data_IF_969299993844
#
_entry.id   IF_969299993844
#
_cell.length_a   1.000
_cell.length_b   1.000
_cell.length_c   1.000
_cell.angle_alpha   90.00
_cell.angle_beta   90.00
_cell.angle_gamma   90.00
#
_symmetry.space_group_name_H-M   'P 1'
#
loop_
_entity.id
_entity.type
_entity.pdbx_description
1 polymer ?
#
# COMPACT_ATOMS: atom_id res chain seq x y z
N UNK A 1 17.97 13.87 10.44
CA UNK A 1 16.68 14.67 10.27
C UNK A 1 15.72 14.09 9.44
N UNK A 2 14.50 13.57 10.35
CA UNK A 2 13.73 13.75 9.22
C UNK A 2 13.17 14.67 8.63
N UNK A 3 12.83 14.52 7.23
CA UNK A 3 11.81 15.65 6.25
C UNK A 3 10.81 15.29 6.82
N UNK A 4 9.34 15.95 7.10
CA UNK A 4 8.29 15.56 7.11
C UNK A 4 7.42 16.55 6.06
N UNK A 5 6.84 16.04 5.27
CA UNK A 5 6.14 17.00 4.09
C UNK A 5 4.47 16.40 4.35
N UNK A 6 3.76 17.09 4.49
CA UNK A 6 2.65 17.48 4.76
C UNK A 6 1.86 18.53 3.61
N UNK A 7 0.40 17.99 3.65
CA UNK A 7 -0.25 18.84 2.79
C UNK A 7 -1.72 19.48 2.96
N UNK A 8 -1.73 20.82 3.03
CA UNK A 8 -3.20 20.87 3.71
C UNK A 8 -4.01 21.71 2.33
N UNK A 9 -5.68 20.97 2.23
CA UNK A 9 -6.37 21.88 1.16
C UNK A 9 -7.62 21.20 1.66
N UNK A 10 -8.58 21.87 1.03
CA UNK A 10 -9.96 21.06 1.51
C UNK A 10 -10.54 20.10 0.79
N UNK A 11 -11.17 19.36 1.16
CA UNK A 11 -11.71 17.72 0.65
C UNK A 11 -12.16 18.36 -0.43
N UNK A 12 -12.72 19.26 -0.78
CA UNK A 12 -13.60 19.31 -2.22
C UNK A 12 -12.38 20.13 -3.21
N UNK A 13 -10.97 20.48 -2.57
CA UNK A 13 -10.30 20.66 -3.83
C UNK A 13 -9.44 19.56 -4.43
N UNK A 14 -9.65 18.45 -3.96
CA UNK A 14 -9.02 17.26 -4.00
C UNK A 14 -8.10 17.02 -5.54
N UNK A 15 -6.80 17.65 -5.25
CA UNK A 15 -5.68 17.39 -6.33
C UNK A 15 -4.64 16.68 -5.93
N UNK A 16 -5.14 15.07 -6.48
CA UNK A 16 -4.23 13.96 -6.40
C UNK A 16 -2.83 14.37 -6.81
N UNK A 17 -2.70 15.28 -7.18
CA UNK A 17 -1.29 15.61 -7.74
C UNK A 17 -0.30 15.00 -6.33
N UNK A 18 -0.56 15.64 -5.01
CA UNK A 18 0.05 15.52 -4.15
C UNK A 18 0.18 14.16 -3.63
N UNK A 19 -0.63 13.26 -3.87
CA UNK A 19 -1.04 12.04 -3.32
C UNK A 19 0.25 11.11 -4.51
N UNK A 20 0.06 11.32 -5.46
CA UNK A 20 0.79 10.69 -6.77
C UNK A 20 2.27 11.42 -6.66
N UNK A 21 2.49 11.99 -6.61
CA UNK A 21 3.83 12.59 -6.32
C UNK A 21 4.72 12.16 -5.03
N UNK A 22 4.03 12.09 -3.87
CA UNK A 22 4.35 11.73 -2.45
C UNK A 22 4.78 9.84 -2.68
N UNK A 23 3.72 9.23 -2.97
CA UNK A 23 3.43 8.14 -2.89
C UNK A 23 4.96 7.40 -3.96
N UNK A 24 4.57 8.09 -5.43
CA UNK A 24 5.83 7.86 -6.29
C UNK A 24 7.33 8.13 -5.80
N UNK A 25 7.45 8.91 -4.53
CA UNK A 25 8.67 8.97 -3.88
C UNK A 25 9.40 8.24 -2.71
N UNK A 26 8.44 7.37 -2.31
CA UNK A 26 8.30 6.41 -1.77
C UNK A 26 9.40 5.24 -1.64
N UNK A 27 9.12 4.63 -2.73
CA UNK A 27 9.78 3.86 -3.66
C UNK A 27 8.57 2.02 -3.46
N UNK A 28 9.01 1.39 -4.48
CA UNK A 28 7.76 0.52 -4.31
C UNK A 28 7.55 -0.41 -2.98
N UNK A 29 8.86 -1.05 -2.18
CA UNK A 29 8.82 -1.79 -0.82
C UNK A 29 7.82 -1.09 -0.17
N UNK A 30 8.24 0.74 0.38
CA UNK A 30 7.15 1.33 1.32
C UNK A 30 6.04 1.28 1.35
N UNK A 31 5.48 1.18 -0.25
CA UNK A 31 4.00 1.56 -0.61
C UNK A 31 3.64 0.39 -0.46
N UNK A 32 4.13 -0.66 -0.63
CA UNK A 32 3.96 -2.19 -0.42
C UNK A 32 3.31 -2.37 0.89
N UNK A 33 4.35 -2.10 2.05
CA UNK A 33 4.05 -2.33 3.23
C UNK A 33 2.92 -1.39 3.73
N UNK A 34 2.99 0.05 3.36
CA UNK A 34 1.61 0.92 3.92
C UNK A 34 0.89 0.64 3.28
N UNK A 35 0.52 -0.08 2.30
CA UNK A 35 -0.86 -0.97 1.56
C UNK A 35 -1.39 -2.38 2.30
N UNK A 36 0.04 -2.96 2.83
CA UNK A 36 -0.50 -4.36 3.35
C UNK A 36 -0.57 -3.89 5.03
N UNK A 37 -0.47 -2.99 5.81
CA UNK A 37 -0.88 -2.39 6.96
C UNK A 37 -2.20 -2.02 6.83
N UNK A 38 -2.77 -1.26 5.55
CA UNK A 38 -3.65 -0.64 5.98
C UNK A 38 -5.01 -1.67 5.78
N UNK A 39 -4.95 -3.07 4.73
CA UNK A 39 -5.49 -3.89 4.77
C UNK A 39 -5.78 -4.85 5.90
N UNK A 40 -4.45 -5.30 6.69
CA UNK A 40 -4.65 -5.33 8.28
C UNK A 40 -5.54 -4.92 8.82
N UNK A 41 -5.98 -3.66 9.01
CA UNK A 41 -6.46 -2.76 9.90
C UNK A 41 -7.93 -3.09 9.01
N UNK A 42 -8.54 -3.14 7.94
CA UNK A 42 -9.11 -3.28 7.68
C UNK A 42 -9.54 -4.69 8.00
N UNK A 43 -9.17 -5.51 7.98
CA UNK A 43 -9.87 -7.14 7.77
C UNK A 43 -10.01 -7.03 9.58
N UNK A 44 -9.50 -6.37 10.05
CA UNK A 44 -9.42 -6.64 11.81
C UNK A 44 -10.68 -5.82 12.52
N UNK A 45 -10.97 -4.56 11.69
CA UNK A 45 -12.01 -4.03 11.47
C UNK A 45 -13.33 -4.72 11.49
N UNK A 46 -13.08 -5.29 10.79
CA UNK A 46 -14.51 -6.18 10.09
C UNK A 46 -14.94 -7.85 10.55
N UNK A 47 -13.61 -8.10 11.70
CA UNK A 47 -13.63 -8.92 12.28
C UNK A 47 -13.19 -10.60 11.31
N UNK A 48 -12.71 -10.06 10.19
CA UNK A 48 -12.48 -10.94 8.83
C UNK A 48 -10.88 -11.65 9.46
N UNK A 49 -10.34 -12.52 9.45
CA UNK A 49 -9.26 -13.25 9.40
C UNK A 49 -8.33 -12.77 8.09
N UNK A 50 -7.30 -11.93 9.47
CA UNK A 50 -6.35 -10.75 8.70
C UNK A 50 -5.11 -11.68 8.31
N UNK A 51 -4.95 -12.64 8.24
CA UNK A 51 -4.05 -13.59 7.95
C UNK A 51 -3.67 -14.26 6.62
N UNK A 52 -5.02 -14.20 6.18
CA UNK A 52 -5.31 -14.82 4.75
C UNK A 52 -5.57 -13.59 4.02
N UNK A 53 -4.58 -12.72 3.05
CA UNK A 53 -4.87 -11.78 2.38
C UNK A 53 -4.51 -12.45 1.32
N UNK A 54 -5.49 -12.53 0.20
CA UNK A 54 -5.53 -12.80 -1.30
C UNK A 54 -4.53 -12.72 -2.08
N UNK A 55 -3.64 -11.69 -1.75
CA UNK A 55 -2.07 -11.80 -2.80
C UNK A 55 -1.24 -13.09 -2.07
N UNK A 56 -1.79 -13.30 -1.01
CA UNK A 56 -0.51 -14.41 -0.45
C UNK A 56 -0.81 -15.43 -1.41
N UNK A 57 -1.89 -16.26 -1.67
CA UNK A 57 -2.11 -17.01 -2.48
C UNK A 57 -1.78 -17.39 -4.05
N UNK A 58 -1.12 -16.58 -4.72
CA UNK A 58 -0.34 -16.31 -5.85
C UNK A 58 0.68 -16.04 -6.33
N UNK A 59 1.67 -15.67 -5.11
CA UNK A 59 3.40 -15.55 -5.36
C UNK A 59 3.87 -16.98 -5.43
N UNK A 60 2.76 -18.39 -5.21
CA UNK A 60 3.36 -20.01 -5.54
C UNK A 60 2.88 -20.07 -7.06
N UNK A 61 3.64 -19.63 -8.19
CA UNK A 61 3.74 -19.93 -9.15
C UNK A 61 4.63 -18.89 -10.30
N UNK A 62 6.40 -19.36 -9.86
CA UNK A 62 7.27 -18.63 -10.52
C UNK A 62 7.25 -19.97 -11.07
N UNK A 63 7.67 -20.23 -12.35
CA UNK A 63 7.54 -21.59 -13.31
C UNK A 63 8.98 -21.16 -13.32
N UNK A 64 9.28 -22.60 -13.45
CA UNK A 64 11.13 -22.68 -13.23
C UNK A 64 11.06 -22.45 -15.14
N UNK A 65 12.33 -21.58 -15.03
CA UNK A 65 12.66 -21.55 -16.78
C UNK A 65 13.08 -22.59 -16.89
N UNK A 66 13.14 -23.73 -17.74
CA UNK A 66 13.75 -24.83 -18.09
C UNK A 66 14.39 -24.45 -19.51
N UNK A 67 15.70 -24.69 -19.66
CA UNK A 67 16.38 -24.27 -20.73
C UNK A 67 16.14 -25.81 -21.83
#
# INVERSE_FOLDING_TARGET
>A
MRVIEENYQRIKDDKRSFDIRFWQSQGDRAIFEAVSEMLRDYFLLRGKDADEFRLQRTVESFRKKTW
#
